data_IF_359644287405
#
_entry.id   IF_359644287405
#
_cell.length_a   1.000
_cell.length_b   1.000
_cell.length_c   1.000
_cell.angle_alpha   90.00
_cell.angle_beta   90.00
_cell.angle_gamma   90.00
#
_symmetry.space_group_name_H-M   'P 1'
#
loop_
_entity.id
_entity.type
_entity.pdbx_description
1 polymer ?
#
# COMPACT_ATOMS: atom_id res chain seq x y z
N UNK A 1 -8.73 -18.35 -4.76
CA UNK A 1 -8.20 -18.48 -3.65
C UNK A 1 -6.73 -19.24 -3.49
N UNK A 2 -6.04 -19.31 -4.87
CA UNK A 2 -4.60 -19.59 -4.38
C UNK A 2 -3.52 -18.01 -4.01
N UNK A 3 -4.15 -17.16 -4.68
CA UNK A 3 -3.98 -15.89 -4.34
C UNK A 3 -3.38 -15.21 -3.01
N UNK A 4 -4.68 -15.31 -2.44
CA UNK A 4 -4.86 -14.91 -0.94
C UNK A 4 -3.94 -15.78 0.06
N UNK A 5 -3.48 -17.05 -0.45
CA UNK A 5 -2.78 -17.96 0.47
C UNK A 5 -1.33 -17.49 0.23
N UNK A 6 -0.60 -17.42 -1.18
CA UNK A 6 0.52 -16.79 -1.70
C UNK A 6 0.83 -15.35 -1.02
N UNK A 7 -0.43 -14.47 -0.55
CA UNK A 7 -0.02 -13.57 -0.36
C UNK A 7 0.33 -13.16 1.39
N UNK A 8 -0.63 -14.03 2.18
CA UNK A 8 -0.28 -14.11 3.68
C UNK A 8 1.02 -14.60 3.67
N UNK A 9 1.37 -15.95 3.19
CA UNK A 9 2.78 -16.35 2.98
C UNK A 9 3.93 -15.55 2.52
N UNK A 10 3.97 -14.85 1.92
CA UNK A 10 4.76 -13.14 1.26
C UNK A 10 4.67 -12.13 2.16
N UNK A 11 3.40 -12.28 2.62
CA UNK A 11 3.87 -10.80 4.09
C UNK A 11 4.63 -10.81 4.96
N UNK A 12 4.15 -12.21 5.31
CA UNK A 12 4.86 -13.06 6.97
C UNK A 12 5.95 -13.34 6.91
N UNK A 13 6.56 -13.69 5.53
CA UNK A 13 8.16 -13.67 5.20
C UNK A 13 8.53 -12.68 5.43
N UNK A 14 8.23 -11.47 5.49
CA UNK A 14 8.95 -9.95 6.12
C UNK A 14 8.89 -10.16 7.45
N UNK A 15 8.02 -10.52 8.47
CA UNK A 15 8.56 -10.38 9.56
C UNK A 15 9.37 -11.35 10.18
N UNK A 16 9.86 -10.57 11.32
CA UNK A 16 11.27 -10.84 12.10
C UNK A 16 10.79 -12.55 12.45
N UNK A 17 10.05 -13.30 12.85
CA UNK A 17 9.29 -14.13 12.92
C UNK A 17 7.91 -14.56 12.35
N UNK A 18 7.81 -15.59 11.03
CA UNK A 18 6.69 -15.25 10.18
C UNK A 18 5.83 -16.47 10.95
N UNK A 19 6.21 -17.43 11.62
CA UNK A 19 5.04 -18.37 12.11
C UNK A 19 4.39 -17.31 13.17
N UNK A 20 4.90 -16.84 14.27
CA UNK A 20 4.21 -15.73 15.01
C UNK A 20 3.56 -15.14 14.27
N UNK A 21 3.98 -13.84 13.59
CA UNK A 21 3.15 -13.63 12.30
C UNK A 21 1.85 -13.92 12.26
N UNK A 22 2.23 -15.37 11.23
CA UNK A 22 0.61 -15.72 11.08
C UNK A 22 -0.53 -15.71 12.05
N UNK A 23 0.43 -16.34 13.19
CA UNK A 23 -0.27 -17.10 14.12
C UNK A 23 -1.41 -15.86 15.15
N UNK A 24 -0.67 -14.69 14.89
CA UNK A 24 -0.93 -13.21 15.78
C UNK A 24 -2.12 -12.93 14.87
N UNK A 25 -1.67 -12.80 13.63
CA UNK A 25 -2.72 -12.08 12.45
C UNK A 25 -4.03 -13.12 12.14
N UNK A 26 -4.45 -14.25 12.29
CA UNK A 26 -5.19 -15.46 12.08
C UNK A 26 -6.31 -15.00 13.80
N UNK A 27 -5.40 -14.67 14.75
CA UNK A 27 -6.10 -14.27 15.91
C UNK A 27 -6.36 -12.96 16.22
N UNK A 28 -5.85 -12.04 15.66
CA UNK A 28 -6.68 -10.64 16.14
C UNK A 28 -7.92 -10.55 15.53
N UNK A 29 -8.45 -10.22 16.59
CA UNK A 29 -9.64 -9.61 16.00
C UNK A 29 -10.28 -8.34 14.98
N UNK A 30 -9.35 -7.80 14.86
CA UNK A 30 -9.37 -6.50 13.71
C UNK A 30 -8.53 -7.35 12.33
N UNK A 31 -8.03 -8.30 12.21
CA UNK A 31 -7.59 -8.88 11.03
C UNK A 31 -6.66 -8.23 10.87
N UNK A 32 -5.77 -7.31 11.13
CA UNK A 32 -4.16 -6.49 11.29
C UNK A 32 -3.24 -7.46 11.58
N UNK A 33 -2.25 -6.92 11.25
CA UNK A 33 -0.80 -7.59 12.04
C UNK A 33 0.01 -6.42 11.66
N UNK A 34 1.57 -6.11 12.26
CA UNK A 34 2.19 -4.72 11.77
C UNK A 34 3.65 -5.46 11.56
N UNK A 35 3.58 -5.15 10.38
CA UNK A 35 5.07 -5.20 9.40
C UNK A 35 5.82 -4.25 9.24
N UNK A 36 7.95 -5.16 9.37
CA UNK A 36 8.26 -3.95 8.77
C UNK A 36 8.71 -3.44 7.58
N UNK A 37 8.93 -2.09 7.55
CA UNK A 37 9.24 -1.29 6.22
C UNK A 37 10.45 -1.29 6.35
N UNK A 38 10.84 -0.63 4.75
CA UNK A 38 12.33 -0.77 4.55
C UNK A 38 13.45 -2.24 4.10
N UNK A 39 12.93 -3.28 3.97
CA UNK A 39 13.76 -4.41 4.31
C UNK A 39 12.73 -4.99 2.62
N UNK A 40 11.28 -5.41 2.50
CA UNK A 40 10.66 -6.07 1.52
C UNK A 40 10.25 -4.66 0.36
N UNK A 41 9.70 -3.87 1.05
CA UNK A 41 9.08 -2.41 0.40
C UNK A 41 9.17 -1.51 1.42
N UNK A 42 9.03 -0.67 0.98
CA UNK A 42 8.61 0.67 1.96
C UNK A 42 7.17 1.48 0.91
N UNK A 43 6.39 2.45 1.60
CA UNK A 43 5.65 3.31 1.70
C UNK A 43 5.48 4.31 1.64
N UNK A 44 4.88 5.38 0.15
CA UNK A 44 4.32 6.02 -0.06
C UNK A 44 2.90 6.40 0.25
N UNK A 45 2.63 7.29 0.65
CA UNK A 45 1.45 7.81 1.64
C UNK A 45 0.84 8.96 1.14
N UNK A 46 -0.49 9.03 -0.01
CA UNK A 46 -1.01 10.16 -0.12
C UNK A 46 -2.01 10.17 0.72
N UNK A 47 -2.49 11.96 0.28
CA UNK A 47 -4.17 12.15 0.95
C UNK A 47 -5.07 11.51 0.05
N UNK A 48 -6.16 11.24 0.75
CA UNK A 48 -6.91 10.52 0.32
C UNK A 48 -7.28 10.68 -1.36
N UNK A 49 -8.29 11.79 -1.20
CA UNK A 49 -8.00 11.93 -2.84
C UNK A 49 -7.36 12.00 -3.92
N UNK A 50 -6.20 12.54 -3.85
CA UNK A 50 -5.34 12.32 -4.67
C UNK A 50 -4.27 11.01 -4.84
N UNK A 51 -4.80 10.39 -3.74
CA UNK A 51 -4.29 8.23 -3.66
C UNK A 51 -5.35 7.96 -4.11
N UNK A 52 -6.58 8.33 -4.57
CA UNK A 52 -7.54 7.44 -4.99
C UNK A 52 -7.58 7.73 -6.59
N UNK A 53 -7.56 9.12 -6.81
CA UNK A 53 -7.12 9.52 -8.47
C UNK A 53 -5.96 9.18 -9.23
N UNK A 54 -4.72 8.71 -7.90
CA UNK A 54 -3.58 8.50 -8.23
C UNK A 54 -4.06 6.85 -8.93
N UNK A 55 -4.60 6.33 -7.72
CA UNK A 55 -4.96 4.61 -8.02
C UNK A 55 -5.66 4.61 -9.63
N UNK A 56 -6.81 5.32 -9.51
CA UNK A 56 -7.49 5.04 -11.07
C UNK A 56 -6.32 5.47 -12.52
N UNK A 57 -5.52 6.60 -12.33
CA UNK A 57 -4.77 6.78 -13.19
C UNK A 57 -3.81 5.45 -13.35
N UNK A 58 -3.23 4.68 -12.57
CA UNK A 58 -2.57 3.20 -12.55
C UNK A 58 -2.98 2.27 -13.13
N UNK A 59 -4.63 2.44 -12.74
CA UNK A 59 -5.18 0.96 -13.17
C UNK A 59 -5.79 1.27 -14.54
N UNK A 60 -5.76 2.28 -15.57
CA UNK A 60 -5.65 2.42 -16.66
C UNK A 60 -4.34 1.91 -17.40
N UNK A 61 -3.07 1.81 -17.07
CA UNK A 61 -2.02 2.04 -17.65
C UNK A 61 -1.23 0.64 -17.19
N UNK A 62 -1.63 0.11 -16.04
CA UNK A 62 -1.08 -1.45 -15.77
C UNK A 62 -2.34 -2.57 -15.36
N UNK A 63 -2.21 -3.55 -16.18
CA UNK A 63 -2.90 -4.39 -16.09
C UNK A 63 -2.73 -4.97 -14.22
N UNK A 64 -1.91 -5.09 -13.70
CA UNK A 64 -1.53 -5.90 -12.48
C UNK A 64 -0.73 -4.53 -11.32
N UNK A 65 -1.54 -3.49 -10.99
CA UNK A 65 -0.43 -2.22 -9.85
C UNK A 65 -0.09 -3.11 -8.85
N UNK A 66 0.94 -2.59 -8.16
CA UNK A 66 0.91 -3.43 -6.59
C UNK A 66 0.29 -2.77 -5.70
N UNK A 67 1.06 -3.61 -4.48
CA UNK A 67 -0.36 -3.08 -3.35
C UNK A 67 -0.15 -1.98 -3.27
N UNK A 68 -1.84 -1.79 -2.28
CA UNK A 68 -2.65 -0.38 -2.38
C UNK A 68 -3.09 -0.85 -1.05
N UNK A 69 -3.31 0.07 -0.16
CA UNK A 69 -3.71 0.03 1.63
C UNK A 69 -4.52 1.62 1.36
N UNK A 70 -5.90 1.66 2.25
CA UNK A 70 -6.50 2.72 2.34
C UNK A 70 -6.77 2.56 3.94
N UNK A 71 -6.16 3.81 4.88
CA UNK A 71 -6.63 3.83 6.24
C UNK A 71 -8.11 3.79 6.70
N UNK A 72 -8.12 4.07 7.96
CA UNK A 72 -9.59 4.43 8.50
C UNK A 72 -10.28 6.04 7.82
N UNK A 73 -11.25 5.90 7.27
CA UNK A 73 -11.91 7.12 7.02
C UNK A 73 -11.48 7.11 5.71
N UNK A 74 -11.15 6.56 5.08
CA UNK A 74 -10.48 6.83 3.52
C UNK A 74 -9.39 8.11 3.47
N UNK A 75 -8.69 8.96 4.83
CA UNK A 75 -7.80 9.85 4.71
C UNK A 75 -6.46 9.84 3.97
N UNK A 76 -5.97 8.91 4.01
CA UNK A 76 -4.66 8.18 3.56
C UNK A 76 -4.70 6.87 2.91
N UNK A 77 -3.94 6.78 1.19
CA UNK A 77 -3.38 6.03 0.45
C UNK A 77 -1.65 5.51 0.64
N UNK A 78 -1.70 4.20 1.03
CA UNK A 78 -0.46 3.73 0.62
C UNK A 78 -0.03 2.54 -0.11
N UNK A 79 0.69 3.52 -1.35
CA UNK A 79 1.32 2.79 -1.80
C UNK A 79 2.67 1.76 -1.57
N UNK A 80 2.85 0.66 -1.90
CA UNK A 80 3.73 -0.12 -1.31
C UNK A 80 4.77 -0.11 -3.00
N UNK A 81 6.12 0.21 -2.66
CA UNK A 81 6.98 0.35 -3.04
C UNK A 81 8.36 -0.16 -2.81
N UNK A 82 9.50 -0.22 -3.57
CA UNK A 82 10.86 -0.84 -3.57
C UNK A 82 11.25 -0.32 -2.34
N UNK A 83 12.48 -0.76 -1.58
CA UNK A 83 13.12 -0.63 -0.41
C UNK A 83 14.02 0.84 -0.91
N UNK A 84 14.37 1.92 0.26
CA UNK A 84 14.60 3.05 -0.39
C UNK A 84 13.96 3.97 -1.09
N UNK A 85 13.06 3.91 -1.22
CA UNK A 85 12.34 4.88 -2.03
C UNK A 85 11.97 6.38 -0.99
N UNK A 86 11.41 5.12 0.17
CA UNK A 86 11.19 6.27 1.26
C UNK A 86 12.30 7.58 0.98
N UNK A 87 13.54 6.90 1.60
CA UNK A 87 15.10 7.87 2.04
C UNK A 87 15.01 9.17 0.62
N UNK A 88 14.25 8.45 -0.87
CA UNK A 88 14.68 9.06 -1.54
C UNK A 88 13.37 9.71 -2.10
N UNK A 89 12.88 10.18 -1.72
CA UNK A 89 11.49 11.11 -1.79
C UNK A 89 11.61 12.65 -1.86
N UNK A 90 11.15 13.09 -2.89
CA UNK A 90 11.82 14.16 -2.89
C UNK A 90 9.92 15.28 -2.81
N UNK A 91 9.22 14.50 -3.23
CA UNK A 91 8.03 14.99 -3.11
C UNK A 91 7.25 15.49 -2.49
N UNK A 92 6.74 16.94 -1.99
CA UNK A 92 6.02 17.84 -0.89
C UNK A 92 4.49 16.84 -0.36
N UNK A 93 4.20 16.89 0.52
CA UNK A 93 2.67 16.49 0.94
C UNK A 93 2.13 15.34 1.15
N UNK A 94 3.06 14.15 0.65
CA UNK A 94 3.40 12.93 0.37
C UNK A 94 4.25 12.20 2.05
N UNK A 95 3.53 11.48 2.63
CA UNK A 95 4.26 10.90 3.94
C UNK A 95 5.15 9.82 3.03
N UNK A 96 6.31 9.30 4.21
CA UNK A 96 6.80 8.06 3.49
C UNK A 96 7.42 6.85 4.70
N UNK A 97 7.45 5.98 4.61
CA UNK A 97 7.50 4.85 5.55
C UNK A 97 8.06 4.00 5.24
N UNK A 98 9.66 3.79 5.60
CA UNK A 98 10.98 3.31 5.40
C UNK A 98 11.85 2.37 6.50
N UNK A 99 12.42 2.16 6.51
CA UNK A 99 13.64 1.33 7.33
C UNK A 99 13.67 1.95 8.86
N UNK A 100 13.30 1.50 9.97
CA UNK A 100 12.73 1.87 11.03
C UNK A 100 11.31 2.18 11.66
N UNK A 101 10.51 2.02 10.57
CA UNK A 101 8.95 2.61 10.73
C UNK A 101 8.03 0.92 10.74
N UNK A 102 6.64 0.50 11.05
CA UNK A 102 5.93 -0.42 10.73
C UNK A 102 4.61 -0.18 10.38
N UNK A 103 4.40 -0.82 9.15
CA UNK A 103 2.93 -0.76 8.26
C UNK A 103 1.73 -1.58 9.15
N UNK A 104 0.83 -1.06 9.47
CA UNK A 104 -0.51 -1.85 9.92
C UNK A 104 -1.02 -2.25 8.27
N UNK A 105 -1.14 -3.75 8.46
CA UNK A 105 -1.52 -4.74 7.47
C UNK A 105 -2.85 -5.46 7.47
N UNK A 106 -3.64 -5.11 6.60
CA UNK A 106 -4.89 -6.24 7.35
C UNK A 106 -4.62 -7.33 6.32
N UNK A 107 -5.28 -8.40 6.79
CA UNK A 107 -5.22 -9.90 6.24
C UNK A 107 -5.81 -9.83 4.91
N UNK A 108 -4.74 -10.26 3.50
CA UNK A 108 -5.44 -10.40 2.47
C UNK A 108 -6.75 -11.14 1.87
N UNK A 109 -7.41 -10.38 1.40
CA UNK A 109 -8.88 -11.00 1.51
C UNK A 109 -9.65 -11.15 2.39
N UNK A 110 -9.63 -10.61 3.51
CA UNK A 110 -10.74 -9.54 4.52
C UNK A 110 -10.98 -8.19 4.05
N UNK A 111 -12.10 -8.23 4.58
CA UNK A 111 -12.37 -6.56 4.45
C UNK A 111 -13.21 -6.56 5.80
N UNK A 112 -12.37 -5.37 6.49
CA UNK A 112 -12.59 -5.10 7.60
C UNK A 112 -13.87 -3.75 7.61
N UNK A 113 -14.88 -3.65 7.63
CA UNK A 113 -15.85 -2.60 7.74
C UNK A 113 -14.96 -1.33 8.44
N UNK A 114 -15.12 0.14 7.90
CA UNK A 114 -14.39 1.36 8.66
C UNK A 114 -12.97 0.80 9.08
N UNK A 115 -12.03 0.11 8.63
CA UNK A 115 -10.61 -0.16 9.22
C UNK A 115 -9.40 0.17 7.76
N UNK A 116 -8.38 -0.33 8.25
CA UNK A 116 -7.27 -0.52 7.14
C UNK A 116 -7.55 -1.14 6.53
N UNK A 117 -7.83 -1.50 5.41
CA UNK A 117 -8.27 -2.31 3.96
C UNK A 117 -6.79 -2.33 2.67
N UNK A 118 -7.09 -3.48 2.34
CA UNK A 118 -6.58 -3.40 0.91
C UNK A 118 -7.29 -2.74 -0.12
N UNK A 119 -7.37 -2.02 -0.92
CA UNK A 119 -7.82 -1.57 -2.14
C UNK A 119 -6.99 -2.28 -3.14
N UNK A 120 -6.18 -2.77 -3.42
CA UNK A 120 -4.97 -3.49 -4.25
C UNK A 120 -4.34 -4.54 -3.30
N UNK A 121 -4.80 -5.42 -3.33
CA UNK A 121 -3.77 -7.00 -1.76
C UNK A 121 -3.23 -7.54 -2.77
N UNK A 122 -1.63 -7.53 -2.36
CA UNK A 122 -1.07 -8.09 -2.58
C UNK A 122 -1.37 -9.45 -3.53
N UNK A 123 -0.58 -9.83 -4.91
CA UNK A 123 -0.43 -11.09 -5.55
C UNK A 123 0.15 -12.62 -4.74
N UNK A 124 1.15 -12.32 -3.72
CA UNK A 124 1.91 -12.61 -3.25
C UNK A 124 3.37 -13.24 -3.62
N UNK A 125 3.74 -13.03 -5.35
CA UNK A 125 4.99 -12.80 -5.76
C UNK A 125 5.74 -11.66 -5.22
N UNK A 126 5.32 -10.11 -4.41
CA UNK A 126 6.54 -9.27 -4.37
C UNK A 126 6.67 -8.50 -5.56
N UNK A 127 5.66 -8.15 -6.11
CA UNK A 127 5.35 -7.28 -7.04
C UNK A 127 4.67 -6.20 -6.38
N UNK A 128 5.75 -4.76 -6.71
CA UNK A 128 5.48 -3.43 -6.09
C UNK A 128 5.41 -2.12 -7.41
N UNK A 129 4.94 -1.36 -6.83
CA UNK A 129 4.45 0.00 -7.77
C UNK A 129 5.58 0.55 -7.94
N UNK A 130 6.08 0.67 -9.31
CA UNK A 130 7.08 1.23 -10.18
C UNK A 130 7.30 2.72 -9.73
N UNK A 131 8.03 3.30 -8.53
CA UNK A 131 8.46 4.60 -8.24
C UNK A 131 8.24 5.83 -9.43
N UNK A 132 8.78 5.66 -10.62
CA UNK A 132 8.75 6.56 -11.46
C UNK A 132 7.44 6.66 -12.18
N UNK A 133 6.61 5.76 -12.35
CA UNK A 133 5.15 5.40 -13.09
C UNK A 133 4.52 6.01 -11.65
N UNK A 134 4.48 5.29 -10.41
CA UNK A 134 3.82 6.40 -9.31
C UNK A 134 3.89 7.94 -9.81
N UNK A 135 5.39 8.30 -9.91
CA UNK A 135 5.27 9.79 -9.85
C UNK A 135 4.25 10.19 -10.95
N UNK A 136 4.33 10.00 -12.07
CA UNK A 136 3.64 10.34 -13.20
C UNK A 136 2.49 10.13 -12.85
N UNK A 137 1.72 9.02 -12.23
CA UNK A 137 0.47 8.86 -12.50
C UNK A 137 -0.31 9.96 -11.12
N UNK A 138 0.64 10.48 -10.12
CA UNK A 138 0.10 11.83 -9.40
C UNK A 138 0.49 12.18 -10.32
N UNK A 139 1.50 12.77 -10.32
CA UNK A 139 1.07 14.43 -11.73
C UNK A 139 -0.39 14.71 -12.50
N UNK A 140 -0.43 13.58 -12.96
CA UNK A 140 -1.52 13.17 -13.83
C UNK A 140 -3.02 13.36 -13.00
N UNK A 141 -2.63 12.61 -11.88
CA UNK A 141 -4.41 12.52 -11.12
C UNK A 141 -4.18 14.57 -10.59
N UNK A 142 -3.60 15.31 -10.02
CA UNK A 142 -2.88 15.48 -9.80
C UNK A 142 -3.22 17.25 -10.46
N UNK A 143 -3.42 17.39 -12.06
CA UNK A 143 -3.81 18.50 -12.96
C UNK A 143 -5.18 17.78 -12.94
N UNK A 144 -5.83 16.30 -13.22
CA UNK A 144 -7.13 16.29 -13.18
C UNK A 144 -8.03 16.94 -12.00
N UNK A 145 -7.41 16.69 -10.73
CA UNK A 145 -8.28 17.48 -9.61
C UNK A 145 -8.12 19.17 -9.91
N UNK A 146 -6.97 19.55 -9.80
CA UNK A 146 -6.81 21.31 -10.31
C UNK A 146 -7.79 21.92 -11.54
N UNK A 147 -8.51 20.59 -12.24
CA UNK A 147 -9.23 21.35 -13.47
C UNK A 147 -11.23 21.20 -13.06
N UNK A 148 -11.07 19.79 -12.23
CA UNK A 148 -12.18 20.17 -11.51
C UNK A 148 -12.46 21.01 -10.47
N UNK A 149 -11.33 21.53 -9.81
CA UNK A 149 -11.54 23.05 -8.79
C UNK A 149 -12.35 24.04 -9.29
N UNK A 150 -11.56 24.20 -10.56
CA UNK A 150 -11.83 25.60 -11.35
C UNK A 150 -13.17 25.59 -12.58
N UNK A 151 -14.09 24.59 -12.23
CA UNK A 151 -15.59 24.42 -12.91
C UNK A 151 -16.76 24.45 -11.88
#
# INVERSE_FOLDING_TARGET
MTGAKTAVEWLSSIAPDPEACRWEWERNPLGVTLLPAGSAWDVLILPGELGYATLDVLSRVLDQPGPVLVDFGDARIGFFVPPGTAARWLGTGIRTAGAGTWIVVPYPGRSSPGGVRWLVPPDGSGTLTDPPLLELAMHEAAAGLATEDDG
#
